data_IF_274333156266
#
_entry.id   IF_274333156266
#
_cell.length_a   1.000
_cell.length_b   1.000
_cell.length_c   1.000
_cell.angle_alpha   90.00
_cell.angle_beta   90.00
_cell.angle_gamma   90.00
#
_symmetry.space_group_name_H-M   'P 1'
#
loop_
_entity.id
_entity.type
_entity.pdbx_description
1 polymer ?
#
# COMPACT_ATOMS: atom_id res chain seq x y z
N UNK A 1 -25.33 18.27 -43.46
CA UNK A 1 -25.43 16.93 -43.81
C UNK A 1 -26.48 16.23 -43.13
N UNK A 2 -27.38 15.13 -43.73
CA UNK A 2 -28.86 14.24 -42.34
C UNK A 2 -27.51 13.71 -41.62
N UNK A 3 -28.56 13.48 -40.11
CA UNK A 3 -28.49 12.80 -39.12
C UNK A 3 -27.95 11.42 -39.58
N UNK A 4 -28.65 11.05 -40.64
CA UNK A 4 -28.08 9.35 -41.39
C UNK A 4 -26.76 9.55 -41.58
N UNK A 5 -26.13 10.05 -42.11
CA UNK A 5 -24.98 10.45 -42.97
C UNK A 5 -23.63 10.13 -42.18
N UNK A 6 -23.96 10.91 -40.86
CA UNK A 6 -22.99 11.32 -40.06
C UNK A 6 -22.96 9.67 -39.15
N UNK A 7 -23.75 9.41 -38.44
CA UNK A 7 -23.83 7.85 -38.36
C UNK A 7 -22.77 6.76 -39.22
N UNK A 8 -23.49 7.03 -40.44
CA UNK A 8 -22.36 6.03 -41.31
C UNK A 8 -21.11 6.32 -41.34
N UNK A 9 -20.27 7.55 -41.25
CA UNK A 9 -19.23 7.91 -41.38
C UNK A 9 -18.39 7.50 -39.72
N UNK A 10 -19.20 7.92 -38.50
CA UNK A 10 -18.84 7.07 -37.52
C UNK A 10 -18.74 5.83 -37.41
N UNK A 11 -19.76 5.27 -37.56
CA UNK A 11 -19.74 3.85 -37.88
C UNK A 11 -18.58 3.11 -38.49
N UNK A 12 -17.99 3.55 -39.75
CA UNK A 12 -17.08 2.84 -40.87
C UNK A 12 -15.86 3.50 -40.21
N UNK A 13 -15.44 4.50 -39.76
CA UNK A 13 -14.50 5.09 -38.82
C UNK A 13 -14.42 4.55 -37.76
N UNK A 14 -14.93 4.28 -36.74
CA UNK A 14 -14.67 3.53 -36.06
C UNK A 14 -13.96 2.23 -36.00
N UNK A 15 -15.01 1.03 -37.24
CA UNK A 15 -14.78 0.00 -37.76
C UNK A 15 -12.91 0.00 -38.03
N UNK A 16 -13.01 1.13 -38.83
CA UNK A 16 -11.94 0.67 -39.42
C UNK A 16 -10.40 1.19 -38.68
N UNK A 17 -10.74 1.83 -37.17
CA UNK A 17 -9.94 1.89 -36.22
C UNK A 17 -9.96 0.41 -35.41
N UNK A 18 -10.75 -0.07 -35.09
CA UNK A 18 -11.01 -1.45 -34.37
C UNK A 18 -9.98 -2.41 -35.47
N UNK A 19 -10.60 -2.12 -36.86
CA UNK A 19 -9.52 -3.20 -37.69
C UNK A 19 -7.91 -2.54 -37.81
N UNK A 20 -7.34 -1.56 -37.68
CA UNK A 20 -6.09 -1.34 -37.71
C UNK A 20 -5.39 -1.35 -36.26
N UNK A 21 -6.53 -2.05 -35.32
CA UNK A 21 -5.89 -1.45 -33.61
C UNK A 21 -5.41 -0.11 -33.43
N UNK A 22 -6.03 0.73 -33.47
CA UNK A 22 -5.73 2.23 -33.09
C UNK A 22 -6.54 2.38 -31.96
N UNK A 23 -5.67 2.59 -31.09
CA UNK A 23 -6.03 2.73 -29.60
C UNK A 23 -7.31 4.24 -29.26
N UNK A 24 -8.12 4.30 -30.34
CA UNK A 24 -8.63 6.24 -30.66
C UNK A 24 -10.40 5.33 -30.58
N UNK A 25 -11.13 6.38 -29.79
CA UNK A 25 -12.34 6.59 -29.95
C UNK A 25 -12.84 7.22 -30.94
N UNK A 26 -14.13 7.28 -31.82
CA UNK A 26 -14.33 8.47 -32.36
C UNK A 26 -15.88 8.64 -31.47
N UNK A 27 -16.20 9.95 -31.62
CA UNK A 27 -17.76 10.07 -31.04
C UNK A 27 -17.93 11.64 -32.33
N UNK A 28 -19.90 11.68 -31.71
CA UNK A 28 -20.37 12.95 -32.40
C UNK A 28 -20.34 13.93 -31.34
N UNK A 29 -19.83 15.08 -31.36
CA UNK A 29 -19.96 16.44 -30.26
C UNK A 29 -20.94 16.85 -31.11
N UNK A 30 -21.33 17.67 -29.77
CA UNK A 30 -22.60 18.94 -30.44
C UNK A 30 -22.55 19.85 -31.21
N UNK A 31 -23.48 20.05 -31.93
CA UNK A 31 -22.89 21.08 -32.95
C UNK A 31 -22.28 19.94 -34.49
N UNK A 32 -22.09 19.02 -34.54
CA UNK A 32 -21.91 17.63 -35.24
C UNK A 32 -20.56 17.87 -36.04
N UNK A 33 -19.48 18.65 -34.86
CA UNK A 33 -18.11 18.32 -34.96
C UNK A 33 -17.66 16.71 -34.81
N UNK A 34 -16.89 16.05 -35.38
CA UNK A 34 -16.43 14.81 -34.76
C UNK A 34 -15.24 15.08 -33.70
N UNK A 35 -15.55 14.35 -32.91
CA UNK A 35 -14.14 14.53 -31.38
C UNK A 35 -13.61 12.79 -31.55
N UNK A 36 -12.50 13.20 -31.53
CA UNK A 36 -11.71 11.74 -31.80
C UNK A 36 -10.75 11.57 -30.48
N UNK A 37 -10.55 10.85 -29.72
CA UNK A 37 -10.07 10.65 -27.88
C UNK A 37 -9.24 9.44 -27.96
N UNK A 38 -7.85 9.49 -27.47
CA UNK A 38 -7.24 8.47 -27.12
C UNK A 38 -7.79 7.58 -26.13
N UNK A 39 -8.02 6.39 -26.63
CA UNK A 39 -8.31 5.62 -24.80
C UNK A 39 -7.12 5.22 -23.86
N UNK A 40 -6.02 5.48 -24.21
CA UNK A 40 -4.84 5.79 -22.81
C UNK A 40 -4.97 7.26 -22.13
N UNK A 41 -4.61 7.52 -21.21
CA UNK A 41 -4.86 8.95 -20.84
C UNK A 41 -2.82 9.27 -20.21
N UNK A 42 -2.35 10.52 -20.37
CA UNK A 42 -1.59 11.22 -20.30
C UNK A 42 -0.78 11.91 -20.90
N UNK A 43 0.29 12.29 -21.01
CA UNK A 43 0.30 13.45 -21.55
C UNK A 43 1.44 12.59 -22.38
N UNK A 44 1.77 11.62 -22.71
CA UNK A 44 2.61 10.43 -24.08
C UNK A 44 2.11 10.35 -25.17
N UNK A 45 0.67 9.80 -25.24
CA UNK A 45 -0.36 9.31 -26.18
C UNK A 45 -0.74 10.78 -27.10
N UNK A 46 -0.70 10.89 -27.98
CA UNK A 46 -0.84 11.67 -29.08
C UNK A 46 -1.05 10.89 -30.54
N UNK A 47 -2.16 11.63 -31.21
CA UNK A 47 -2.38 11.05 -32.82
C UNK A 47 -3.18 12.47 -33.62
N UNK A 48 -2.26 11.86 -35.25
CA UNK A 48 -2.74 13.45 -35.82
C UNK A 48 -3.76 12.35 -36.91
N UNK A 49 -4.79 13.87 -37.08
CA UNK A 49 -5.89 13.31 -37.47
C UNK A 49 -5.70 14.41 -39.08
N UNK A 50 -6.28 13.80 -40.53
CA UNK A 50 -5.93 14.31 -41.20
C UNK A 50 -6.97 14.16 -42.52
N UNK A 51 -7.77 14.95 -42.65
CA UNK A 51 -8.90 15.28 -43.81
C UNK A 51 -8.35 16.18 -45.33
N UNK A 52 -9.24 15.60 -46.14
CA UNK A 52 -9.28 16.55 -47.32
C UNK A 52 -10.55 17.26 -47.75
N UNK A 53 -11.46 17.65 -46.49
CA UNK A 53 -12.43 18.67 -46.32
C UNK A 53 -11.92 19.35 -45.11
N UNK A 54 -11.86 20.66 -45.17
CA UNK A 54 -11.73 21.39 -44.32
C UNK A 54 -13.14 21.24 -43.62
N UNK A 55 -12.69 21.68 -41.96
CA UNK A 55 -13.93 21.96 -40.94
C UNK A 55 -14.76 20.84 -40.57
N UNK A 56 -14.75 19.16 -41.13
CA UNK A 56 -14.62 18.57 -40.49
C UNK A 56 -14.06 17.19 -39.79
N UNK A 57 -12.41 16.94 -39.88
CA UNK A 57 -12.24 16.56 -38.84
C UNK A 57 -10.05 17.76 -38.72
N UNK A 58 -10.12 18.60 -39.65
CA UNK A 58 -8.77 19.50 -39.58
C UNK A 58 -9.68 20.89 -39.85
N UNK A 59 -8.63 21.78 -39.22
CA UNK A 59 -8.95 22.99 -39.97
C UNK A 59 -8.64 23.50 -41.11
N UNK A 60 -8.00 23.07 -41.88
CA UNK A 60 -7.53 23.27 -43.35
C UNK A 60 -7.29 21.91 -44.11
N UNK A 61 -7.88 21.80 -45.22
CA UNK A 61 -7.78 20.43 -46.12
C UNK A 61 -6.36 20.15 -46.28
N UNK A 62 -6.01 18.69 -46.14
CA UNK A 62 -4.57 17.56 -46.47
C UNK A 62 -3.63 18.29 -45.72
N UNK A 63 -4.24 19.44 -44.55
CA UNK A 63 -2.72 19.00 -43.45
C UNK A 63 -3.41 17.95 -42.19
N UNK A 64 -2.48 17.71 -41.53
CA UNK A 64 -2.46 17.16 -40.74
C UNK A 64 -2.51 17.63 -38.75
N UNK A 65 -3.59 17.64 -38.39
CA UNK A 65 -3.77 18.36 -37.42
C UNK A 65 -3.35 17.25 -35.83
N UNK A 66 -2.35 17.55 -34.42
CA UNK A 66 -2.37 16.94 -34.10
C UNK A 66 -2.99 17.23 -32.87
N UNK A 67 -3.54 15.70 -31.75
CA UNK A 67 -4.50 15.61 -30.58
C UNK A 67 -3.68 16.58 -29.70
N UNK A 68 -4.56 17.55 -28.95
CA UNK A 68 -3.84 18.12 -27.74
C UNK A 68 -3.33 17.04 -26.83
N UNK A 69 -2.34 16.60 -26.00
CA UNK A 69 -1.67 16.36 -25.37
C UNK A 69 -2.62 16.34 -23.72
N UNK A 70 -2.54 15.12 -22.97
CA UNK A 70 -3.34 14.66 -22.06
C UNK A 70 -2.44 15.63 -20.87
N UNK A 71 -2.92 15.19 -19.50
CA UNK A 71 -1.94 15.65 -18.41
C UNK A 71 -2.42 14.01 -17.58
N UNK A 72 -1.12 14.13 -16.83
CA UNK A 72 -0.60 12.69 -16.15
C UNK A 72 -1.00 13.25 -14.64
N UNK A 73 -1.68 12.54 -13.83
CA UNK A 73 -2.17 12.80 -12.22
C UNK A 73 -0.60 13.10 -11.80
N UNK A 74 -0.74 14.35 -10.84
CA UNK A 74 -0.20 14.86 -9.89
C UNK A 74 -0.24 14.56 -8.84
N UNK A 75 0.33 14.41 -7.59
CA UNK A 75 0.61 14.01 -6.03
C UNK A 75 1.63 14.03 -5.55
N UNK A 76 1.05 13.72 -4.03
CA UNK A 76 2.05 13.20 -3.73
C UNK A 76 1.77 11.96 -2.44
N UNK A 77 2.85 11.05 -2.36
CA UNK A 77 2.60 9.75 -1.54
C UNK A 77 3.26 10.34 -0.37
N UNK A 78 3.03 10.29 0.55
CA UNK A 78 3.60 10.01 2.13
C UNK A 78 4.44 11.62 2.09
N UNK A 79 4.45 12.56 2.23
CA UNK A 79 4.54 13.89 1.82
C UNK A 79 6.07 13.85 0.35
N UNK A 80 5.93 12.70 -0.08
CA UNK A 80 6.99 12.38 -1.50
C UNK A 80 6.43 12.76 -2.44
N UNK A 81 6.72 13.90 -3.42
CA UNK A 81 6.41 14.03 -4.72
C UNK A 81 6.31 12.33 -5.53
N UNK A 82 5.22 12.41 -6.02
CA UNK A 82 4.93 10.59 -6.37
C UNK A 82 4.85 11.20 -8.11
N UNK A 83 5.57 10.28 -8.70
CA UNK A 83 5.54 10.24 -10.74
C UNK A 83 4.23 9.55 -10.82
N UNK A 84 3.52 10.95 -11.73
CA UNK A 84 2.36 10.87 -12.43
C UNK A 84 2.51 9.44 -13.57
N UNK A 85 2.05 8.84 -14.11
CA UNK A 85 2.16 8.10 -15.38
C UNK A 85 0.63 7.95 -15.83
N UNK A 86 -0.20 8.63 -16.53
CA UNK A 86 -1.50 8.70 -16.38
C UNK A 86 -2.46 8.54 -15.72
N UNK A 87 -3.13 7.70 -15.78
CA UNK A 87 -4.25 7.74 -14.09
C UNK A 87 -2.90 6.95 -13.08
N UNK A 88 -2.33 6.95 -13.30
CA UNK A 88 -1.55 6.23 -12.00
C UNK A 88 -0.47 7.06 -10.93
N UNK A 89 -0.17 6.75 -10.19
CA UNK A 89 0.48 7.82 -9.04
C UNK A 89 1.65 7.17 -8.34
N UNK A 90 2.90 6.88 -8.56
CA UNK A 90 4.03 6.09 -8.32
C UNK A 90 4.79 6.54 -7.39
N UNK A 91 5.08 6.08 -6.27
CA UNK A 91 5.68 6.47 -4.97
C UNK A 91 7.19 6.36 -5.73
N UNK A 92 8.04 7.05 -5.29
CA UNK A 92 9.31 7.19 -6.13
C UNK A 92 10.55 6.44 -5.04
N UNK A 93 11.31 6.08 -5.74
CA UNK A 93 12.20 5.01 -5.40
C UNK A 93 13.44 5.79 -3.75
N UNK A 94 13.46 5.12 -3.06
CA UNK A 94 13.97 5.70 -1.53
C UNK A 94 13.24 6.58 -0.51
N UNK A 95 11.86 6.91 -0.82
CA UNK A 95 10.75 7.34 -0.11
C UNK A 95 9.99 6.10 0.80
N UNK A 96 9.48 6.48 2.02
CA UNK A 96 8.84 5.53 2.93
C UNK A 96 7.56 4.68 2.41
N UNK A 97 7.52 5.27 1.21
CA UNK A 97 5.87 4.28 0.33
C UNK A 97 6.62 3.81 -1.06
N UNK A 98 8.18 3.31 -0.52
CA UNK A 98 8.28 3.34 -1.61
C UNK A 98 7.76 1.55 -2.61
N UNK A 99 7.19 1.35 -3.83
CA UNK A 99 6.69 0.10 -4.12
C UNK A 99 4.63 0.67 -4.10
N UNK A 100 4.66 2.13 -3.49
CA UNK A 100 3.12 1.63 -3.65
C UNK A 100 2.54 2.82 -5.20
N UNK A 101 1.75 2.52 -5.71
CA UNK A 101 0.97 2.97 -6.80
C UNK A 101 -0.36 2.85 -6.69
N UNK A 102 -0.87 3.85 -6.74
CA UNK A 102 -2.07 4.41 -6.64
C UNK A 102 -3.04 4.49 -8.47
N UNK A 103 -4.19 4.24 -8.61
CA UNK A 103 -4.75 4.13 -9.52
C UNK A 103 -5.70 5.16 -9.45
N UNK A 104 -5.72 6.11 -10.31
CA UNK A 104 -7.32 6.79 -10.39
C UNK A 104 -7.60 6.25 -10.85
N UNK A 105 -9.46 6.09 -11.16
CA UNK A 105 -10.39 5.06 -11.98
C UNK A 105 -11.39 6.36 -11.54
N UNK A 106 -11.54 7.01 -11.85
CA UNK A 106 -12.89 8.07 -12.18
C UNK A 106 -12.78 8.67 -13.85
N UNK A 107 -13.83 8.41 -14.15
CA UNK A 107 -14.32 8.45 -15.49
C UNK A 107 -15.31 9.38 -15.71
N UNK A 108 -14.94 10.62 -16.37
CA UNK A 108 -15.68 11.88 -16.37
C UNK A 108 -17.45 11.29 -17.29
N UNK A 109 -18.44 11.40 -16.75
CA UNK A 109 -19.55 11.17 -17.09
C UNK A 109 -20.47 12.56 -17.38
N UNK A 110 -20.94 11.99 -18.59
CA UNK A 110 -22.29 12.80 -19.05
C UNK A 110 -22.91 13.63 -18.01
N UNK A 111 -23.18 14.69 -17.68
CA UNK A 111 -23.95 15.55 -17.69
C UNK A 111 -25.25 15.89 -18.21
N UNK A 112 -26.43 15.43 -17.77
CA UNK A 112 -27.81 15.71 -18.34
C UNK A 112 -28.16 17.45 -18.20
N UNK A 113 -28.13 18.21 -18.51
CA UNK A 113 -28.60 20.12 -18.36
C UNK A 113 -29.69 19.58 -19.15
N UNK A 114 -31.28 19.87 -18.86
CA UNK A 114 -31.77 20.36 -19.04
C UNK A 114 -32.23 21.86 -19.86
N UNK A 115 -32.59 21.56 -21.03
CA UNK A 115 -32.62 23.15 -21.74
C UNK A 115 -33.76 23.56 -21.95
N UNK A 116 -34.07 24.62 -20.87
CA UNK A 116 -35.60 25.43 -21.34
C UNK A 116 -35.49 26.51 -22.53
N UNK A 117 -36.69 26.45 -23.43
CA UNK A 117 -36.54 27.56 -23.66
C UNK A 117 -37.70 28.27 -23.67
N UNK A 118 -37.70 29.76 -23.75
CA UNK A 118 -38.71 30.58 -23.33
C UNK A 118 -40.24 30.56 -24.35
N UNK A 119 -41.06 30.16 -23.76
CA UNK A 119 -42.45 30.32 -24.87
C UNK A 119 -43.38 31.32 -24.20
N UNK A 120 -43.58 32.42 -25.17
CA UNK A 120 -44.70 33.15 -24.64
C UNK A 120 -46.37 32.77 -25.32
N UNK A 121 -46.82 32.53 -23.89
CA UNK A 121 -48.04 32.20 -23.71
C UNK A 121 -49.06 33.41 -23.40
N UNK A 122 -50.02 33.61 -24.18
CA UNK A 122 -50.97 34.73 -24.19
C UNK A 122 -51.55 34.53 -22.77
N UNK A 123 -52.11 35.17 -22.08
CA UNK A 123 -52.72 35.18 -20.78
C UNK A 123 -54.18 36.11 -20.83
N UNK A 124 -55.23 35.39 -20.64
CA UNK A 124 -56.26 35.94 -20.99
C UNK A 124 -57.63 36.28 -19.65
N UNK A 125 -57.93 36.97 -19.70
CA UNK A 125 -58.59 37.42 -18.06
C UNK A 125 -60.19 36.98 -17.67
N UNK A 126 -60.34 37.06 -17.11
CA UNK A 126 -62.19 36.03 -16.64
C UNK A 126 -63.29 36.02 -17.26
N UNK A 127 -62.42 36.90 -18.36
CA UNK A 127 -63.95 37.69 -19.60
C UNK A 127 -63.29 37.29 -20.97
N UNK A 128 -62.42 35.96 -20.80
CA UNK A 128 -62.02 35.74 -22.16
C UNK A 128 -60.87 36.81 -22.96
N UNK A 129 -60.83 38.00 -22.63
CA UNK A 129 -59.74 38.86 -23.58
C UNK A 129 -58.31 39.12 -23.15
N UNK A 130 -57.00 38.94 -23.78
CA UNK A 130 -56.31 38.98 -23.86
C UNK A 130 -55.39 40.15 -23.07
N UNK A 131 -54.66 39.43 -21.66
CA UNK A 131 -54.03 41.03 -20.91
C UNK A 131 -52.54 40.70 -20.98
N UNK A 132 -52.43 40.24 -21.75
CA UNK A 132 -50.50 40.10 -22.09
C UNK A 132 -50.30 39.29 -22.17
N UNK A 133 -48.58 38.56 -22.98
CA UNK A 133 -47.79 37.74 -22.52
C UNK A 133 -46.73 37.38 -21.50
N UNK A 134 -47.19 36.00 -21.02
CA UNK A 134 -46.15 35.55 -20.00
C UNK A 134 -45.09 34.55 -20.93
N UNK A 135 -44.39 34.40 -20.15
CA UNK A 135 -42.57 34.02 -20.46
C UNK A 135 -42.58 32.85 -19.69
N UNK A 136 -43.15 31.90 -20.10
CA UNK A 136 -43.28 30.97 -19.43
C UNK A 136 -41.78 29.75 -19.61
N UNK A 137 -41.35 29.60 -19.21
CA UNK A 137 -39.94 28.36 -19.76
C UNK A 137 -40.46 27.00 -19.44
N UNK A 138 -40.49 26.80 -20.85
CA UNK A 138 -40.90 24.98 -21.25
C UNK A 138 -39.62 24.19 -21.57
N UNK A 139 -39.71 22.72 -20.88
CA UNK A 139 -38.39 22.10 -20.86
C UNK A 139 -38.36 21.93 -22.06
N UNK A 140 -37.54 22.08 -22.99
CA UNK A 140 -37.75 21.85 -25.19
C UNK A 140 -36.51 20.14 -24.90
N UNK A 141 -36.00 20.19 -23.97
CA UNK A 141 -35.10 18.66 -24.11
C UNK A 141 -34.32 18.56 -23.11
N UNK A 142 -32.81 17.57 -23.45
CA UNK A 142 -32.13 17.47 -22.40
C UNK A 142 -30.43 17.48 -23.10
N UNK A 143 -30.08 18.06 -23.16
CA UNK A 143 -28.53 18.54 -23.57
C UNK A 143 -27.01 17.71 -22.84
N UNK A 144 -26.81 16.97 -23.65
CA UNK A 144 -25.23 16.19 -22.89
C UNK A 144 -23.99 16.75 -23.16
N UNK A 145 -24.09 17.43 -22.00
CA UNK A 145 -22.75 18.64 -21.68
C UNK A 145 -21.41 17.84 -20.83
N UNK A 146 -20.49 17.49 -21.43
CA UNK A 146 -19.44 17.00 -21.13
C UNK A 146 -18.92 17.47 -19.94
N UNK A 147 -18.99 17.04 -18.83
CA UNK A 147 -18.13 17.32 -17.69
C UNK A 147 -16.74 17.94 -17.85
N UNK A 148 -16.42 19.08 -17.62
CA UNK A 148 -14.92 19.82 -17.79
C UNK A 148 -14.12 18.93 -17.09
N UNK A 149 -12.91 18.73 -17.05
CA UNK A 149 -12.11 18.34 -16.24
C UNK A 149 -11.76 19.28 -14.76
N UNK A 150 -12.07 20.46 -15.04
CA UNK A 150 -11.98 21.36 -13.81
C UNK A 150 -12.91 20.85 -12.63
N UNK A 151 -14.41 20.91 -13.05
CA UNK A 151 -15.58 20.33 -12.16
C UNK A 151 -15.28 18.50 -11.99
N UNK A 152 -14.68 18.07 -12.42
CA UNK A 152 -14.33 16.59 -12.26
C UNK A 152 -13.30 16.38 -11.28
N UNK A 153 -12.17 16.82 -11.36
CA UNK A 153 -10.28 16.71 -10.70
C UNK A 153 -10.06 17.61 -9.67
N UNK A 154 -11.34 18.99 -10.13
CA UNK A 154 -10.78 20.40 -9.35
C UNK A 154 -9.77 20.86 -10.31
N UNK A 155 -9.06 22.41 -9.51
CA UNK A 155 -8.11 22.71 -10.25
C UNK A 155 -6.61 22.58 -8.93
N UNK A 156 -5.43 23.35 -9.59
CA UNK A 156 -4.37 22.95 -8.18
C UNK A 156 -4.74 23.85 -7.02
N UNK A 157 -5.75 25.04 -7.15
CA UNK A 157 -5.61 25.57 -6.71
C UNK A 157 -7.01 25.18 -5.29
N UNK A 158 -7.62 24.34 -5.88
CA UNK A 158 -8.95 23.73 -5.44
C UNK A 158 -9.21 22.12 -5.46
N UNK A 159 -8.34 21.40 -5.04
CA UNK A 159 -8.37 19.77 -5.05
C UNK A 159 -9.70 19.32 -4.44
N UNK A 160 -10.53 18.69 -5.30
CA UNK A 160 -12.08 17.79 -5.02
C UNK A 160 -11.18 16.30 -4.06
N UNK A 161 -11.40 16.40 -3.39
CA UNK A 161 -10.64 15.06 -2.00
C UNK A 161 -11.70 13.95 -2.38
N UNK A 162 -11.48 12.40 -3.52
CA UNK A 162 -11.94 12.18 -3.53
C UNK A 162 -12.37 10.74 -2.67
N UNK A 163 -11.61 10.86 -1.88
CA UNK A 163 -11.54 10.17 -0.55
C UNK A 163 -10.06 9.50 0.28
N UNK A 164 -10.32 9.11 1.18
CA UNK A 164 -9.26 8.72 2.25
C UNK A 164 -8.50 7.49 2.64
N UNK A 165 -7.34 7.26 1.69
CA UNK A 165 -6.64 5.59 1.87
C UNK A 165 -6.43 5.84 3.17
N UNK A 166 -6.62 4.86 4.15
CA UNK A 166 -5.98 4.11 5.76
C UNK A 166 -5.05 2.88 5.23
N UNK A 167 -3.93 2.92 5.45
CA UNK A 167 -2.73 2.17 5.32
C UNK A 167 -2.40 1.69 6.64
N UNK A 168 -2.52 0.49 6.82
CA UNK A 168 -2.88 0.12 8.54
C UNK A 168 -1.70 -1.28 8.75
N UNK A 169 -0.25 -0.90 8.90
CA UNK A 169 0.40 -2.40 9.38
C UNK A 169 -0.11 -2.74 10.58
N UNK A 170 -0.30 -4.25 10.47
CA UNK A 170 -0.69 -5.12 11.65
C UNK A 170 0.69 -5.97 12.41
N UNK A 171 1.48 -5.61 11.88
CA UNK A 171 3.06 -6.09 12.47
C UNK A 171 2.81 -6.54 13.83
N UNK A 172 3.39 -7.83 14.20
CA UNK A 172 3.82 -8.02 15.40
C UNK A 172 4.87 -7.95 15.79
N UNK A 173 5.15 -7.26 16.55
CA UNK A 173 6.68 -7.69 17.68
C UNK A 173 6.95 -8.54 18.64
N UNK A 174 8.28 -9.72 18.45
CA UNK A 174 8.58 -10.69 19.01
C UNK A 174 9.52 -10.33 19.99
N UNK A 175 9.68 -9.69 21.18
CA UNK A 175 11.10 -9.49 22.19
C UNK A 175 12.13 -10.43 22.04
N UNK A 176 13.05 -10.44 21.72
CA UNK A 176 14.08 -11.30 21.08
C UNK A 176 15.39 -11.33 22.25
N UNK A 177 15.19 -10.72 23.44
CA UNK A 177 16.05 -10.71 24.70
C UNK A 177 15.82 -9.55 25.70
N UNK A 178 16.56 -9.42 26.83
CA UNK A 178 16.50 -8.67 27.83
C UNK A 178 17.14 -7.00 27.74
N UNK A 179 17.64 -6.90 25.82
CA UNK A 179 18.22 -5.57 25.77
C UNK A 179 16.84 -4.83 25.10
N UNK A 180 16.68 -4.01 25.22
CA UNK A 180 15.66 -2.83 24.62
C UNK A 180 16.09 -2.75 23.46
N UNK A 181 15.35 -3.31 22.22
CA UNK A 181 14.99 -2.66 21.19
C UNK A 181 15.47 -3.94 20.42
N UNK A 182 15.79 -5.21 20.61
CA UNK A 182 15.93 -6.09 20.10
C UNK A 182 14.72 -7.00 19.87
N UNK A 183 13.92 -6.32 19.09
CA UNK A 183 12.48 -6.94 18.66
C UNK A 183 12.26 -7.31 17.06
N UNK A 184 11.58 -8.24 16.92
CA UNK A 184 11.72 -8.90 15.35
C UNK A 184 9.84 -8.76 14.68
N UNK A 185 9.52 -8.25 13.73
CA UNK A 185 8.32 -8.03 13.54
C UNK A 185 8.04 -9.43 12.56
N UNK A 186 7.14 -9.78 12.57
CA UNK A 186 5.92 -10.25 11.55
C UNK A 186 4.89 -10.17 11.30
N UNK A 187 4.48 -9.72 10.47
CA UNK A 187 3.17 -9.59 9.35
C UNK A 187 2.42 -10.57 8.83
N UNK A 188 1.08 -10.69 10.00
CA UNK A 188 0.09 -12.12 9.50
C UNK A 188 -1.05 -11.31 8.70
N UNK A 189 -1.12 -11.78 7.69
CA UNK A 189 -2.04 -11.98 6.33
C UNK A 189 -3.54 -11.87 7.35
N UNK A 190 -4.17 -11.33 6.83
CA UNK A 190 -5.85 -12.06 7.08
C UNK A 190 -6.19 -12.99 5.96
N UNK A 191 -6.48 -13.91 6.45
CA UNK A 191 -6.83 -15.42 5.94
C UNK A 191 -8.13 -15.69 6.15
N UNK A 192 -9.29 -14.52 5.86
CA UNK A 192 -10.64 -15.07 5.75
C UNK A 192 -10.88 -15.30 4.45
N UNK A 193 -11.55 -15.61 4.21
CA UNK A 193 -12.44 -16.39 2.64
C UNK A 193 -12.55 -14.81 2.04
N UNK A 194 -13.42 -14.22 2.37
CA UNK A 194 -13.31 -12.50 1.56
C UNK A 194 -11.93 -11.73 1.43
N UNK A 195 -11.21 -12.07 1.94
CA UNK A 195 -9.88 -11.46 1.79
C UNK A 195 -8.75 -12.36 1.23
N UNK A 196 -8.95 -13.68 0.67
CA UNK A 196 -8.06 -14.42 0.19
C UNK A 196 -8.82 -14.43 -1.55
N UNK A 197 -7.26 -14.57 -2.05
CA UNK A 197 -7.42 -14.95 -3.33
C UNK A 197 -8.30 -13.56 -4.39
N UNK A 198 -7.79 -12.51 -4.00
CA UNK A 198 -8.32 -11.16 -4.40
C UNK A 198 -7.68 -10.97 -5.86
N UNK A 199 -7.63 -10.17 -6.72
CA UNK A 199 -7.58 -9.68 -8.01
C UNK A 199 -7.33 -10.55 -9.19
N UNK A 200 -7.68 -11.57 -9.14
CA UNK A 200 -7.78 -12.58 -10.04
C UNK A 200 -8.95 -12.34 -11.20
N UNK A 201 -8.89 -11.91 -11.96
CA UNK A 201 -9.43 -11.67 -13.40
C UNK A 201 -10.00 -13.59 -13.89
N UNK A 202 -11.23 -13.37 -14.07
CA UNK A 202 -12.01 -14.48 -14.81
C UNK A 202 -13.44 -13.96 -15.29
N UNK A 203 -13.91 -14.91 -15.62
CA UNK A 203 -15.01 -14.62 -16.13
C UNK A 203 -16.94 -14.43 -15.79
N UNK A 204 -16.81 -15.04 -14.90
CA UNK A 204 -17.85 -15.42 -13.75
C UNK A 204 -17.60 -14.09 -13.13
N UNK A 205 -16.55 -13.14 -13.07
CA UNK A 205 -16.73 -12.16 -12.23
C UNK A 205 -16.59 -12.53 -10.37
N UNK A 206 -15.83 -12.97 -10.10
CA UNK A 206 -15.33 -14.05 -8.65
C UNK A 206 -14.57 -13.22 -8.00
N UNK A 207 -15.01 -12.73 -6.95
CA UNK A 207 -13.92 -11.72 -6.38
C UNK A 207 -12.85 -11.99 -5.42
N UNK A 208 -13.12 -13.24 -4.79
CA UNK A 208 -12.37 -14.10 -3.58
C UNK A 208 -13.30 -15.23 -2.84
N UNK A 209 -12.60 -15.77 -2.66
CA UNK A 209 -12.72 -17.35 -2.10
C UNK A 209 -14.24 -17.56 -1.42
N UNK A 210 -14.78 -16.44 -0.85
CA UNK A 210 -16.45 -16.19 -0.19
C UNK A 210 -16.92 -16.24 -1.43
N UNK A 211 -16.48 -16.14 -2.86
CA UNK A 211 -17.83 -15.82 -3.92
C UNK A 211 -18.14 -17.22 -4.41
N UNK A 212 -17.28 -18.14 -4.40
CA UNK A 212 -17.25 -19.49 -5.02
C UNK A 212 -18.91 -19.69 -5.59
N UNK A 213 -18.88 -20.23 -6.72
CA UNK A 213 -19.95 -20.99 -7.18
C UNK A 213 -19.25 -22.04 -8.53
N UNK A 214 -20.25 -23.23 -8.03
CA UNK A 214 -19.92 -24.29 -8.81
C UNK A 214 -20.86 -24.79 -9.60
N UNK A 215 -22.23 -24.04 -9.38
CA UNK A 215 -23.74 -24.25 -10.31
C UNK A 215 -23.05 -24.10 -11.61
N UNK A 216 -22.43 -23.66 -12.39
CA UNK A 216 -21.95 -23.74 -13.62
C UNK A 216 -21.00 -24.17 -14.16
N UNK A 217 -20.11 -24.81 -15.44
CA UNK A 217 -19.41 -25.60 -15.76
C UNK A 217 -18.31 -24.15 -15.89
N UNK A 218 -18.32 -23.11 -16.23
CA UNK A 218 -17.37 -21.37 -16.11
C UNK A 218 -17.02 -21.09 -14.90
N UNK A 219 -18.13 -21.23 -14.03
CA UNK A 219 -17.68 -20.90 -12.51
C UNK A 219 -17.24 -21.54 -11.97
N UNK A 220 -17.18 -23.16 -12.23
CA UNK A 220 -16.63 -23.81 -11.25
C UNK A 220 -15.22 -23.93 -11.92
N UNK A 221 -14.64 -23.81 -13.21
CA UNK A 221 -13.34 -23.55 -13.49
C UNK A 221 -12.48 -22.27 -12.53
N UNK A 222 -13.37 -21.14 -12.86
CA UNK A 222 -12.95 -19.95 -12.22
C UNK A 222 -12.65 -20.08 -10.84
N UNK A 223 -13.57 -20.75 -10.13
CA UNK A 223 -13.65 -21.26 -8.99
C UNK A 223 -12.39 -22.29 -8.58
N UNK A 224 -11.84 -23.06 -9.30
CA UNK A 224 -11.11 -23.99 -9.30
C UNK A 224 -9.47 -23.16 -9.28
N UNK A 225 -9.39 -22.16 -9.90
CA UNK A 225 -8.62 -20.93 -10.27
C UNK A 225 -8.49 -19.98 -8.65
N UNK A 226 -9.39 -19.90 -8.41
CA UNK A 226 -9.28 -18.73 -7.04
C UNK A 226 -8.85 -19.53 -5.84
N UNK A 227 -9.47 -20.88 -5.88
CA UNK A 227 -9.10 -22.19 -4.64
C UNK A 227 -7.25 -22.25 -5.10
N UNK A 228 -6.78 -22.75 -5.90
CA UNK A 228 -5.27 -22.98 -6.30
C UNK A 228 -4.34 -21.68 -6.05
N UNK A 229 -5.23 -20.49 -6.24
CA UNK A 229 -4.28 -19.13 -5.46
C UNK A 229 -4.66 -19.18 -4.53
N UNK A 230 -5.36 -19.06 -3.85
CA UNK A 230 -5.72 -19.44 -2.38
C UNK A 230 -4.71 -20.15 -1.58
N UNK A 231 -4.76 -21.68 -1.92
CA UNK A 231 -3.38 -22.25 -1.58
C UNK A 231 -2.16 -21.53 -1.69
N UNK A 232 -2.14 -21.39 -2.63
CA UNK A 232 -0.60 -21.11 -3.06
C UNK A 232 -0.19 -19.82 -2.06
N UNK A 233 -0.69 -18.48 -1.84
CA UNK A 233 -0.94 -17.89 -0.96
C UNK A 233 -0.86 -18.27 0.45
N UNK A 234 -1.87 -19.24 0.68
CA UNK A 234 -1.46 -19.84 2.24
C UNK A 234 0.07 -20.48 2.45
N UNK A 235 0.31 -21.33 1.17
CA UNK A 235 1.51 -21.71 1.42
C UNK A 235 2.78 -20.76 1.20
N UNK A 236 2.65 -19.89 0.42
CA UNK A 236 3.58 -18.43 0.74
C UNK A 236 3.63 -18.27 2.24
N UNK A 237 2.50 -18.08 2.63
CA UNK A 237 2.24 -16.95 4.02
C UNK A 237 2.74 -17.88 5.16
N UNK A 238 2.71 -19.51 5.16
CA UNK A 238 2.91 -20.87 5.93
C UNK A 238 4.59 -20.72 5.62
N UNK A 239 5.32 -20.71 4.48
CA UNK A 239 6.53 -20.61 4.29
C UNK A 239 7.22 -19.58 5.36
N UNK A 240 6.36 -17.81 5.06
CA UNK A 240 7.07 -17.22 5.94
C UNK A 240 7.18 -17.15 7.28
N UNK A 241 6.25 -17.65 7.97
CA UNK A 241 5.88 -17.92 9.33
C UNK A 241 7.13 -19.00 9.67
N UNK A 242 7.14 -20.29 8.90
CA UNK A 242 8.25 -20.79 9.37
C UNK A 242 9.89 -20.29 9.13
N UNK A 243 9.90 -19.76 7.94
CA UNK A 243 11.53 -19.18 7.87
C UNK A 243 11.62 -18.20 9.14
N UNK A 244 10.66 -17.48 9.64
CA UNK A 244 10.69 -16.59 10.93
C UNK A 244 10.86 -17.38 12.14
N UNK A 245 10.13 -18.44 12.39
CA UNK A 245 10.26 -19.03 13.76
C UNK A 245 11.52 -19.94 13.17
N UNK A 246 12.19 -20.64 12.48
CA UNK A 246 13.55 -21.48 12.59
C UNK A 246 14.69 -19.79 12.43
N UNK A 247 14.57 -18.93 11.55
CA UNK A 247 15.81 -18.27 11.31
C UNK A 247 15.90 -17.60 12.11
N UNK A 248 15.12 -16.87 13.26
CA UNK A 248 14.65 -15.69 13.63
C UNK A 248 14.36 -16.31 15.56
N UNK A 249 13.47 -16.87 15.70
CA UNK A 249 13.42 -17.29 16.92
C UNK A 249 13.86 -18.37 17.62
N UNK A 250 14.09 -19.90 16.38
CA UNK A 250 14.81 -20.67 17.39
C UNK A 250 16.47 -20.39 17.28
N UNK A 251 16.95 -19.61 16.30
CA UNK A 251 18.62 -19.27 16.29
C UNK A 251 18.68 -18.74 17.29
N UNK A 252 17.72 -17.85 17.76
CA UNK A 252 18.51 -16.57 18.78
C UNK A 252 18.01 -17.39 20.38
N UNK A 253 16.95 -18.43 20.69
CA UNK A 253 16.56 -19.12 21.44
C UNK A 253 18.45 -19.91 21.86
N UNK A 254 18.62 -20.62 20.61
CA UNK A 254 19.41 -21.39 20.49
C UNK A 254 21.15 -20.40 21.12
N UNK A 255 21.34 -19.15 20.51
CA UNK A 255 21.97 -18.23 21.21
C UNK A 255 22.20 -17.80 22.43
N UNK A 256 20.94 -17.35 22.92
CA UNK A 256 20.32 -16.69 24.38
C UNK A 256 21.16 -18.02 24.99
N UNK A 257 20.77 -19.63 25.05
CA UNK A 257 21.04 -20.80 25.96
C UNK A 257 21.97 -21.14 25.65
N UNK A 258 22.95 -20.57 24.92
CA UNK A 258 24.60 -21.07 24.82
C UNK A 258 25.17 -19.56 25.32
N UNK A 259 24.58 -18.19 25.76
CA UNK A 259 25.20 -17.44 26.49
C UNK A 259 24.57 -17.47 27.61
N UNK A 260 23.51 -18.10 28.10
CA UNK A 260 23.30 -18.62 29.46
C UNK A 260 24.11 -19.50 29.87
N UNK A 261 24.86 -20.18 29.29
CA UNK A 261 25.59 -21.50 29.69
C UNK A 261 26.99 -20.83 29.94
N UNK A 262 27.42 -20.20 28.80
CA UNK A 262 28.90 -19.67 29.40
C UNK A 262 28.40 -18.29 30.46
N UNK A 263 27.83 -17.60 30.48
CA UNK A 263 27.65 -16.84 31.79
C UNK A 263 27.29 -17.88 33.12
N UNK A 264 27.19 -18.77 33.00
CA UNK A 264 26.86 -19.41 34.51
C UNK A 264 28.07 -20.29 34.31
N UNK A 265 29.14 -20.64 33.57
CA UNK A 265 30.35 -21.11 33.59
C UNK A 265 30.94 -20.44 34.10
N UNK A 266 31.22 -18.95 33.42
CA UNK A 266 32.18 -17.91 33.89
C UNK A 266 31.44 -17.29 35.66
N UNK A 267 30.16 -17.71 36.20
CA UNK A 267 30.25 -17.16 37.65
C UNK A 267 30.63 -18.00 38.40
N UNK A 268 30.53 -19.59 37.91
CA UNK A 268 30.91 -20.99 38.57
C UNK A 268 32.53 -20.53 39.14
N UNK A 269 33.48 -20.07 37.82
CA UNK A 269 34.70 -20.24 38.18
C UNK A 269 35.23 -18.73 39.08
N UNK A 270 34.57 -17.69 39.04
CA UNK A 270 34.71 -16.98 39.84
C UNK A 270 34.45 -16.99 41.06
N UNK A 271 33.31 -17.56 41.71
CA UNK A 271 32.42 -18.33 42.77
C UNK A 271 33.55 -18.95 43.21
N UNK A 272 34.01 -20.07 42.43
CA UNK A 272 34.73 -21.18 43.01
C UNK A 272 36.83 -20.97 43.22
N UNK A 273 36.89 -19.64 42.43
CA UNK A 273 37.99 -19.08 42.50
C UNK A 273 38.47 -17.93 43.88
N UNK A 274 37.17 -17.38 44.23
CA UNK A 274 37.17 -16.49 45.60
C UNK A 274 36.93 -17.35 46.66
N UNK A 275 36.13 -18.86 46.31
CA UNK A 275 35.91 -19.71 47.94
C UNK A 275 37.19 -20.47 48.08
N UNK A 276 38.11 -20.50 47.13
CA UNK A 276 39.15 -21.18 47.22
C UNK A 276 40.18 -20.30 48.31
N UNK A 277 40.42 -19.40 48.06
CA UNK A 277 41.34 -18.06 47.77
C UNK A 277 40.84 -17.70 49.34
N UNK A 278 39.19 -17.86 49.84
CA UNK A 278 39.14 -17.36 51.52
C UNK A 278 39.37 -18.55 51.95
N UNK A 279 38.87 -19.73 51.72
CA UNK A 279 39.31 -20.82 52.47
C UNK A 279 40.64 -21.36 52.48
N UNK A 280 41.66 -20.74 51.37
CA UNK A 280 43.33 -21.38 51.72
C UNK A 280 43.71 -20.16 52.98
N UNK A 281 43.41 -18.84 52.86
CA UNK A 281 43.15 -17.33 53.67
C UNK A 281 43.08 -17.74 55.25
N UNK A 282 41.33 -18.32 55.66
CA UNK A 282 41.39 -19.32 56.66
C UNK A 282 41.88 -20.13 57.21
N UNK A 283 42.43 -20.95 56.51
CA UNK A 283 43.37 -22.28 56.61
C UNK A 283 44.55 -21.83 56.64
N UNK A 284 45.08 -20.87 56.77
CA UNK A 284 46.30 -20.17 57.58
C UNK A 284 46.17 -19.46 58.06
N UNK A 285 45.29 -18.45 58.44
CA UNK A 285 45.01 -18.20 59.71
C UNK A 285 44.28 -19.66 60.66
N UNK A 286 44.22 -20.34 60.60
CA UNK A 286 43.99 -21.12 61.54
C UNK A 286 45.40 -21.85 61.78
N UNK A 287 46.00 -22.02 61.06
CA UNK A 287 47.74 -22.67 61.35
C UNK A 287 48.29 -21.67 61.92
N UNK A 288 48.19 -20.49 61.91
CA UNK A 288 48.66 -19.33 62.45
C UNK A 288 48.17 -19.03 63.84
N UNK A 289 47.21 -19.37 63.90
CA UNK A 289 46.58 -19.15 65.23
C UNK A 289 47.38 -20.66 66.49
N UNK A 290 46.97 -21.03 65.63
CA UNK A 290 47.57 -22.87 66.51
C UNK A 290 49.33 -22.45 66.75
N UNK A 291 49.76 -22.37 65.77
CA UNK A 291 51.05 -21.95 65.81
C UNK A 291 51.67 -20.71 66.86
N UNK A 292 50.76 -19.75 66.89
CA UNK A 292 50.89 -18.88 67.70
C UNK A 292 50.90 -19.31 69.65
N UNK A 293 49.45 -19.99 69.08
CA UNK A 293 49.28 -21.05 70.37
C UNK A 293 50.76 -21.77 70.91
N UNK A 294 50.97 -22.45 70.36
CA UNK A 294 52.20 -23.46 70.61
C UNK A 294 53.33 -22.11 71.03
N UNK A 295 53.57 -21.44 70.02
CA UNK A 295 55.12 -20.29 70.58
C UNK A 295 54.41 -19.79 71.53
N UNK A 296 53.11 -19.36 72.44
CA UNK A 296 53.00 -18.86 73.28
C UNK A 296 53.16 -19.72 74.65
N UNK A 297 53.12 -20.90 74.37
CA UNK A 297 53.30 -22.13 75.25
C UNK A 297 55.14 -21.93 75.63
N UNK A 298 55.54 -22.29 74.42
CA UNK A 298 57.06 -22.58 74.54
C UNK A 298 57.91 -20.95 74.94
N UNK A 299 57.37 -20.01 74.54
CA UNK A 299 57.56 -18.70 75.16
C UNK A 299 57.42 -18.62 76.71
N UNK A 300 56.87 -19.21 76.73
CA UNK A 300 56.15 -18.85 79.04
C UNK A 300 57.05 -19.97 79.17
N UNK A 301 57.72 -21.08 78.70
CA UNK A 301 58.61 -22.13 78.81
C UNK A 301 59.91 -21.74 78.96
N UNK A 302 60.32 -20.74 78.43
CA UNK A 302 61.96 -20.37 77.75
C UNK A 302 62.44 -19.40 79.36
N UNK A 303 61.50 -18.61 79.95
CA UNK A 303 62.18 -17.82 81.19
C UNK A 303 62.07 -18.85 82.71
N UNK A 304 61.32 -20.08 82.53
CA UNK A 304 61.07 -20.48 83.91
C UNK A 304 62.19 -21.70 83.40
N UNK A 305 62.56 -22.47 82.46
CA UNK A 305 63.83 -23.43 81.99
C UNK A 305 64.95 -21.72 82.55
N UNK A 306 65.19 -20.62 82.55
CA UNK A 306 66.60 -19.74 82.96
C UNK A 306 66.26 -19.53 84.24
N UNK A 307 65.17 -18.90 85.12
CA UNK A 307 65.01 -19.32 86.28
C UNK A 307 65.25 -20.30 87.40
N UNK A 308 65.34 -21.59 86.54
CA UNK A 308 65.67 -22.71 87.46
C UNK A 308 67.25 -22.47 86.84
N UNK A 309 67.94 -22.49 85.93
CA UNK A 309 69.34 -22.58 85.93
C UNK A 309 69.83 -21.43 86.56
N UNK A 310 69.56 -20.30 87.08
CA UNK A 310 69.80 -19.46 87.74
C UNK A 310 69.86 -19.19 89.14
N UNK A 311 68.57 -20.42 89.70
CA UNK A 311 68.29 -20.96 90.81
C UNK A 311 69.69 -21.95 91.12
N UNK A 312 70.17 -22.21 89.92
CA UNK A 312 71.08 -23.85 90.16
C UNK A 312 72.27 -23.51 89.96
N UNK A 313 72.97 -22.31 90.15
CA UNK A 313 74.18 -21.79 90.10
C UNK A 313 74.57 -21.17 91.41
#
# INVERSE_FOLDING_TARGET
>A
MSADIRGMIVYHLQKTIDENGLNVDIFEGPGGIFQIRHREYGDEPSFSVTSNIAEILTQEANMAEFSNPGMDVAGTIANATARGDGQFLTAMEGTPAQGIKIQFDRDIQLREVPVFEEQTVPVFDENGNEKGTEVVQVRVGTEFVQETQEEVVGSPENPKIEGYVHLSQQTKKVNLGPIQGNEAGISLKDVRTSKLSQGIKNESQLRSLSDIDLTDLQSAKDSSELIDHAIDEISRYRAKIGAFQKNTVERNMNTLKVAAETATQGESVIRDTDMAAEMSKLTSDQILLSASQSMLSQANQLPRNVLQLLESE
#
